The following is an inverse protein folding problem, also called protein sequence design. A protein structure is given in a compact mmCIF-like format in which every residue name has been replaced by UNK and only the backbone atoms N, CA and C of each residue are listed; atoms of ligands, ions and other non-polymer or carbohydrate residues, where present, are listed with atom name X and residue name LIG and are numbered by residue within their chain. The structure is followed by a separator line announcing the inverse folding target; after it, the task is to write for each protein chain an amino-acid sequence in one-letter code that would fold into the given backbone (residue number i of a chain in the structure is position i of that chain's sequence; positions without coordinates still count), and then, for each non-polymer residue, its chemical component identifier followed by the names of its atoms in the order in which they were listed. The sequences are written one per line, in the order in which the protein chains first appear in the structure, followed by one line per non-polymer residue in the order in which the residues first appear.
data_IF_486726633557
#
_entry.id   IF_486726633557
#
_cell.length_a   1.000
_cell.length_b   1.000
_cell.length_c   1.000
_cell.angle_alpha   90.00
_cell.angle_beta   90.00
_cell.angle_gamma   90.00
#
_symmetry.space_group_name_H-M   'P 1'
#
loop_
_entity.id
_entity.type
_entity.pdbx_description
1 polymer ?
#
# COMPACT_ATOMS: atom_id res chain seq x y z
N UNK A 1 13.46 7.80 -0.04
CA UNK A 1 12.92 7.69 -1.46
C UNK A 1 12.68 6.46 -2.05
N UNK A 2 11.97 5.43 -1.15
CA UNK A 2 11.93 3.69 -1.43
C UNK A 2 10.62 2.98 -2.94
N UNK A 3 11.07 2.61 -3.65
CA UNK A 3 10.92 2.39 -4.75
C UNK A 3 11.05 0.54 -4.52
N UNK A 4 9.10 0.39 -4.61
CA UNK A 4 8.65 -1.17 -4.36
C UNK A 4 7.91 -1.61 -5.71
N UNK A 5 8.36 -2.42 -6.20
CA UNK A 5 7.61 -3.53 -7.52
C UNK A 5 6.56 -4.36 -7.02
N UNK A 6 5.44 -4.22 -7.47
CA UNK A 6 4.18 -5.00 -7.27
C UNK A 6 3.19 -5.48 -8.79
N UNK A 7 2.21 -6.07 -8.55
CA UNK A 7 1.05 -6.12 -9.79
C UNK A 7 -0.09 -5.91 -9.47
N UNK A 8 -1.14 -5.58 -9.92
CA UNK A 8 -2.43 -6.11 -10.19
C UNK A 8 -2.96 -7.35 -10.00
N UNK A 9 -4.17 -8.07 -9.39
CA UNK A 9 -4.75 -9.49 -9.92
C UNK A 9 -6.12 -9.15 -9.87
N UNK A 10 -6.56 -9.80 -10.98
CA UNK A 10 -8.03 -10.28 -11.15
C UNK A 10 -9.22 -10.23 -10.27
N UNK A 11 -8.68 -10.49 -8.54
CA UNK A 11 -9.51 -10.63 -7.44
C UNK A 11 -9.47 -9.37 -6.52
N UNK A 12 -8.80 -8.11 -7.08
CA UNK A 12 -8.63 -7.17 -5.91
C UNK A 12 -9.88 -6.48 -6.45
N UNK A 13 -10.68 -6.55 -5.29
CA UNK A 13 -11.61 -5.69 -5.09
C UNK A 13 -11.53 -4.01 -4.96
N UNK A 14 -10.50 -3.30 -3.76
CA UNK A 14 -10.28 -2.32 -3.38
C UNK A 14 -11.21 -1.57 -2.55
N UNK A 15 -12.07 -2.63 -1.53
CA UNK A 15 -13.47 -1.35 -1.25
C UNK A 15 -13.50 -1.42 0.01
N UNK A 16 -12.30 -2.21 0.81
CA UNK A 16 -11.96 -2.02 2.56
C UNK A 16 -12.00 -0.19 2.63
N UNK A 17 -12.92 -0.15 3.70
CA UNK A 17 -13.26 1.58 4.56
C UNK A 17 -11.85 2.09 4.89
N UNK A 18 -10.92 1.39 5.46
CA UNK A 18 -10.38 1.88 6.47
C UNK A 18 -9.17 1.57 6.31
N UNK A 19 -8.33 0.20 5.32
CA UNK A 19 -7.28 0.11 5.08
C UNK A 19 -6.95 -0.07 3.42
N UNK A 20 -5.64 0.00 3.28
CA UNK A 20 -5.34 -0.42 2.29
C UNK A 20 -3.75 -1.48 2.21
N UNK A 21 -3.85 -2.26 1.25
CA UNK A 21 -2.59 -3.78 1.56
C UNK A 21 -1.90 -3.74 0.14
N UNK A 22 -0.69 -3.87 0.23
CA UNK A 22 0.19 -4.31 -0.83
C UNK A 22 1.04 -5.57 0.11
N UNK A 23 0.99 -6.43 -0.80
CA UNK A 23 1.87 -8.00 -0.65
C UNK A 23 2.51 -8.67 -1.51
N UNK A 24 3.35 -9.62 -0.56
CA UNK A 24 4.32 -10.39 -1.19
C UNK A 24 3.64 -11.53 -2.07
N UNK A 25 2.67 -11.85 -0.96
CA UNK A 25 1.54 -12.97 -1.64
C UNK A 25 1.49 -13.23 -3.18
N UNK A 26 1.63 -14.12 -3.89
CA UNK A 26 1.55 -14.15 -5.31
C UNK A 26 -0.02 -13.89 -5.89
N UNK A 27 -1.07 -14.19 -5.24
CA UNK A 27 -2.35 -13.96 -5.14
C UNK A 27 -3.05 -13.48 -4.46
N UNK A 28 -4.32 -12.80 -4.68
CA UNK A 28 -5.85 -12.84 -3.30
C UNK A 28 -6.56 -13.23 -3.92
N UNK A 29 -7.45 -13.52 -2.96
CA UNK A 29 -8.87 -13.96 -2.80
C UNK A 29 -9.97 -12.94 -2.93
N UNK A 30 -11.34 -13.23 -3.52
CA UNK A 30 -12.22 -11.95 -3.62
C UNK A 30 -12.30 -11.53 -2.31
N UNK A 31 -12.50 -12.09 -1.22
CA UNK A 31 -12.44 -11.74 0.62
C UNK A 31 -11.27 -10.49 0.82
N UNK A 32 -10.26 -10.89 0.30
CA UNK A 32 -9.33 -9.86 0.46
C UNK A 32 -9.24 -8.76 -0.27
N UNK A 33 -10.37 -7.23 1.05
CA UNK A 33 -10.91 -6.53 -0.21
C UNK A 33 -10.67 -5.17 0.05
N UNK A 34 -9.14 -5.32 1.21
CA UNK A 34 -7.98 -4.00 1.77
C UNK A 34 -7.01 -4.24 0.60
N UNK A 35 -6.65 -5.27 -0.10
CA UNK A 35 -5.88 -5.79 -0.63
C UNK A 35 -5.83 -5.24 -2.43
N UNK A 36 -4.42 -4.38 -2.72
CA UNK A 36 -4.51 -3.25 -4.15
C UNK A 36 -3.52 -3.27 -4.91
N UNK A 37 -2.11 -4.55 -4.49
CA UNK A 37 -1.17 -5.28 -4.99
C UNK A 37 -0.84 -6.32 -4.60
N UNK A 38 0.07 -7.50 -5.10
CA UNK A 38 0.48 -8.28 -5.12
C UNK A 38 1.54 -8.72 -5.71
N UNK A 39 2.07 -9.90 -5.10
CA UNK A 39 3.66 -10.14 -5.79
C UNK A 39 4.69 -9.19 -5.92
N UNK A 40 4.50 -8.11 -4.15
CA UNK A 40 5.43 -7.41 -4.48
C UNK A 40 6.75 -7.91 -3.95
N UNK A 41 7.51 -6.59 -4.10
CA UNK A 41 9.80 -7.58 -4.05
C UNK A 41 9.56 -6.63 -2.44
N UNK A 42 8.89 -5.71 -2.07
CA UNK A 42 9.27 -5.63 -0.46
C UNK A 42 7.83 -5.64 0.00
N UNK A 43 8.35 -5.60 1.55
CA UNK A 43 6.83 -5.94 3.07
C UNK A 43 7.61 -5.13 4.24
N UNK A 44 6.34 -4.83 4.83
CA UNK A 44 6.83 -4.01 5.81
C UNK A 44 8.71 -3.78 7.03
N UNK A 45 8.66 -5.30 6.62
CA UNK A 45 10.07 -5.29 7.29
C UNK A 45 11.48 -4.83 5.97
N UNK A 46 10.95 -5.18 5.14
CA UNK A 46 11.93 -4.74 4.46
C UNK A 46 12.12 -2.47 4.40
N UNK A 47 11.40 -2.33 4.81
CA UNK A 47 11.65 -0.86 4.72
C UNK A 47 11.95 -0.42 6.46
N UNK A 48 11.92 -1.28 7.37
CA UNK A 48 12.08 -0.96 8.37
C UNK A 48 13.88 0.15 8.80
N UNK A 49 14.48 -0.32 8.26
CA UNK A 49 15.80 0.29 8.12
C UNK A 49 16.03 1.71 7.38
N UNK A 50 15.16 1.90 6.62
CA UNK A 50 14.91 3.47 5.57
C UNK A 50 14.15 3.97 6.49
N UNK A 51 13.30 4.01 7.43
CA UNK A 51 12.43 4.30 8.41
C UNK A 51 12.41 4.14 9.49
N UNK A 52 12.91 5.23 10.50
CA UNK A 52 13.24 4.80 11.97
C UNK A 52 12.70 6.08 12.86
N UNK A 53 12.46 7.11 12.28
CA UNK A 53 12.14 8.25 12.84
C UNK A 53 10.49 8.43 12.49
N UNK A 54 9.84 9.04 13.32
CA UNK A 54 8.13 9.48 13.10
C UNK A 54 8.34 10.47 12.13
N UNK A 55 7.28 10.28 11.23
CA UNK A 55 7.39 11.68 9.94
C UNK A 55 6.07 11.03 8.93
N UNK A 56 5.49 12.31 8.25
CA UNK A 56 4.41 12.17 7.11
C UNK A 56 5.26 11.78 6.29
N UNK A 57 4.37 10.84 5.36
CA UNK A 57 4.69 9.98 4.12
C UNK A 57 3.66 10.23 3.20
N UNK A 58 4.44 10.28 1.88
CA UNK A 58 3.39 9.95 1.14
C UNK A 58 3.36 8.84 0.02
N UNK A 59 2.53 7.94 -0.43
CA UNK A 59 2.54 6.84 -0.87
C UNK A 59 2.41 7.14 -2.44
N UNK A 60 2.59 7.34 -3.85
CA UNK A 60 2.07 7.25 -5.10
C UNK A 60 2.11 5.77 -5.38
N UNK A 61 0.73 5.19 -5.69
CA UNK A 61 0.41 4.31 -6.64
C UNK A 61 0.58 4.75 -8.48
N UNK A 62 1.48 3.69 -9.14
CA UNK A 62 0.74 4.16 -10.19
C UNK A 62 1.22 2.64 -11.06
N UNK A 63 0.25 3.03 -12.48
CA UNK A 63 -0.04 1.92 -13.40
C UNK A 63 0.88 2.71 -14.63
N UNK A 64 1.05 1.45 -15.66
CA UNK A 64 1.93 1.72 -17.10
C UNK A 64 0.93 2.45 -17.86
N UNK A 65 -0.63 2.50 -17.87
CA UNK A 65 -1.31 3.61 -18.00
C UNK A 65 -1.40 5.26 -17.82
N UNK A 66 -0.67 5.63 -16.98
CA UNK A 66 -0.29 6.68 -16.86
C UNK A 66 -1.45 7.07 -15.26
N UNK A 67 -2.12 6.19 -15.06
CA UNK A 67 -2.81 6.66 -13.77
C UNK A 67 -2.18 6.04 -12.39
N UNK A 68 -2.32 7.40 -11.10
CA UNK A 68 -1.91 7.26 -10.57
C UNK A 68 -3.27 7.52 -8.86
N UNK A 69 -2.73 7.10 -7.68
CA UNK A 69 -3.09 7.31 -6.73
C UNK A 69 -2.33 7.72 -5.77
N UNK A 70 -2.55 8.94 -5.22
CA UNK A 70 -1.31 9.24 -4.28
C UNK A 70 -2.83 9.25 -2.65
N UNK A 71 -1.24 8.90 -1.57
CA UNK A 71 -1.75 8.31 -0.53
C UNK A 71 -1.02 9.04 0.76
N UNK A 72 -1.60 9.70 1.53
CA UNK A 72 -0.43 10.65 2.57
C UNK A 72 -1.58 10.73 4.06
N UNK A 73 -0.30 10.41 5.31
CA UNK A 73 -0.48 9.29 6.59
C UNK A 73 0.94 9.64 7.22
N UNK A 74 0.88 9.07 8.70
CA UNK A 74 1.84 9.34 9.29
C UNK A 74 2.37 8.39 9.61
N UNK A 75 4.24 8.10 9.36
CA UNK A 75 4.55 7.15 10.18
C UNK A 75 5.10 7.06 11.86
N UNK A 76 4.30 6.36 12.56
CA UNK A 76 4.61 6.79 13.71
C UNK A 76 5.96 6.59 14.64
N UNK A 77 7.13 5.63 13.47
CA UNK A 77 8.66 5.33 13.88
C UNK A 77 8.34 4.16 14.94
N UNK A 78 7.75 3.12 14.72
CA UNK A 78 6.95 1.51 15.53
C UNK A 78 8.16 0.81 14.56
N UNK A 79 8.04 -0.53 15.37
CA UNK A 79 9.09 -1.43 14.68
C UNK A 79 8.39 -2.37 13.68
N UNK A 80 8.44 -1.77 12.00
CA UNK A 80 8.27 -2.93 11.05
C UNK A 80 8.22 -3.97 11.26
N UNK A 81 7.89 -5.52 11.10
CA UNK A 81 8.08 -6.88 11.48
C UNK A 81 7.82 -7.88 10.30
N UNK A 82 6.71 -7.17 9.91
CA UNK A 82 5.59 -8.34 8.97
C UNK A 82 6.52 -8.41 7.69
N UNK A 83 6.64 -9.58 7.24
CA UNK A 83 7.91 -10.09 6.16
C UNK A 83 6.68 -10.55 5.04
N UNK A 84 5.46 -10.09 4.76
CA UNK A 84 4.49 -10.21 4.02
C UNK A 84 4.04 -9.13 3.65
N UNK A 85 3.33 -7.91 4.23
CA UNK A 85 2.32 -7.14 4.14
C UNK A 85 2.44 -6.10 4.42
N UNK A 86 2.23 -4.98 3.61
CA UNK A 86 2.06 -3.27 4.13
C UNK A 86 1.21 -2.91 4.15
N UNK A 87 0.42 -2.23 5.39
CA UNK A 87 -0.82 -1.59 5.54
C UNK A 87 -0.54 -0.17 5.60
N UNK A 88 -1.57 0.59 4.94
CA UNK A 88 -1.95 1.75 5.10
C UNK A 88 -3.20 1.68 6.24
N UNK A 89 -3.22 2.80 6.83
CA UNK A 89 -4.73 2.81 7.81
C UNK A 89 -5.70 3.99 7.69
N UNK A 90 -6.47 4.67 7.84
CA UNK A 90 -7.23 5.48 8.39
C UNK A 90 -7.11 6.19 10.38
N UNK A 91 -7.04 4.47 10.96
CA UNK A 91 -7.56 4.34 11.98
C UNK A 91 -6.21 4.69 12.67
N UNK A 92 -5.88 5.00 13.62
CA UNK A 92 -4.70 5.27 14.32
C UNK A 92 -3.93 3.82 15.10
N UNK A 93 -4.92 2.66 14.91
CA UNK A 93 -3.77 1.13 15.09
C UNK A 93 -2.59 0.83 14.62
N UNK A 94 -1.90 0.09 15.30
CA UNK A 94 -0.25 0.45 15.07
C UNK A 94 0.02 -1.56 15.26
N UNK A 95 0.19 -1.92 14.04
CA UNK A 95 0.81 -3.38 14.32
C UNK A 95 1.88 -3.92 13.56
N UNK A 96 2.60 -4.63 13.53
CA UNK A 96 4.04 -4.91 12.33
C UNK A 96 4.37 -4.24 11.04
N UNK A 97 2.66 -4.55 10.30
CA UNK A 97 2.55 -4.70 9.08
C UNK A 97 2.01 -2.86 8.91
N UNK A 98 1.68 -2.17 9.96
CA UNK A 98 1.15 -0.63 9.48
C UNK A 98 2.38 0.19 9.05
N UNK A 99 2.30 0.43 7.83
CA UNK A 99 3.26 1.57 7.43
C UNK A 99 2.87 2.83 8.40
N UNK A 100 1.66 3.16 7.56
CA UNK A 100 1.04 4.82 7.88
C UNK A 100 -0.08 4.35 8.56
N UNK A 101 -0.29 5.19 9.47
CA UNK A 101 -1.72 5.49 10.07
C UNK A 101 -2.71 7.14 9.10
N UNK A 102 -3.68 7.38 10.06
CA UNK A 102 -3.99 8.34 9.83
C UNK A 102 -4.21 8.97 7.87
N UNK A 103 -4.14 7.88 7.10
CA UNK A 103 -4.26 8.17 6.07
C UNK A 103 -5.45 9.00 5.60
N UNK A 104 -5.62 9.96 4.37
CA UNK A 104 -6.32 10.58 3.67
C UNK A 104 -7.77 9.98 2.60
N UNK A 105 -6.89 8.08 2.49
CA UNK A 105 -7.53 7.49 1.50
C UNK A 105 -7.11 6.30 2.02
N UNK A 106 -8.10 4.97 1.57
CA UNK A 106 -8.18 3.54 2.02
C UNK A 106 -8.52 3.19 0.47
N UNK A 107 -8.28 1.41 0.86
CA UNK A 107 -8.70 0.97 -0.67
C UNK A 107 -9.71 1.11 -1.14
N UNK A 108 -10.89 1.78 -0.54
CA UNK A 108 -11.76 1.84 -1.08
C UNK A 108 -12.31 3.56 -1.77
N UNK A 109 -11.41 4.75 -1.02
CA UNK A 109 -11.13 5.47 -2.03
C UNK A 109 -10.52 5.53 -2.86
N UNK A 110 -9.94 4.48 -3.84
CA UNK A 110 -9.41 4.71 -5.16
C UNK A 110 -10.04 4.92 -6.22
N UNK A 111 -10.17 5.64 -7.38
CA UNK A 111 -10.58 5.61 -8.20
C UNK A 111 -10.75 4.38 -9.06
N UNK A 112 -11.81 4.13 -9.46
CA UNK A 112 -12.37 2.59 -10.36
C UNK A 112 -12.31 2.70 -11.63
N UNK A 113 -11.63 3.56 -12.05
CA UNK A 113 -11.00 2.97 -12.97
C UNK A 113 -9.18 2.90 -12.92
N UNK A 114 -8.41 3.31 -11.88
CA UNK A 114 -6.80 2.49 -11.04
C UNK A 114 -7.50 1.02 -10.66
N UNK A 115 -8.70 0.71 -10.10
CA UNK A 115 -9.39 -0.73 -9.71
C UNK A 115 -9.23 -1.22 -10.86
N UNK A 116 -9.96 -1.05 -11.97
CA UNK A 116 -10.01 -1.78 -13.14
C UNK A 116 -8.88 -2.37 -14.22
N UNK A 117 -7.66 -1.10 -14.00
CA UNK A 117 -6.40 -1.55 -14.19
C UNK A 117 -5.18 -2.75 -13.47
N UNK A 118 -5.90 -2.57 -12.05
CA UNK A 118 -5.18 -3.33 -10.96
C UNK A 118 -5.88 -5.09 -11.17
N UNK A 119 -7.15 -4.98 -11.49
CA UNK A 119 -7.99 -6.65 -12.31
C UNK A 119 -7.45 -6.89 -13.46
N UNK A 120 -6.70 -6.40 -14.58
CA UNK A 120 -6.09 -6.68 -15.16
C UNK A 120 -4.72 -7.14 -15.24
N UNK A 121 -4.49 -6.89 -13.69
CA UNK A 121 -3.02 -7.71 -13.51
C UNK A 121 -1.80 -6.76 -14.01
N UNK A 122 -1.83 -5.30 -14.09
CA UNK A 122 -1.20 -4.66 -14.41
C UNK A 122 -0.23 -4.17 -13.39
N UNK A 123 1.29 -3.54 -14.05
CA UNK A 123 2.06 -3.25 -12.90
C UNK A 123 2.09 -2.80 -12.43
N UNK A 124 2.45 -2.81 -10.85
CA UNK A 124 1.99 -1.50 -9.98
C UNK A 124 3.70 -0.72 -9.38
N UNK A 125 3.83 0.30 -9.76
CA UNK A 125 5.01 0.81 -9.04
C UNK A 125 4.84 1.61 -7.98
N UNK A 126 5.19 1.36 -6.90
CA UNK A 126 4.85 1.89 -5.34
C UNK A 126 6.37 2.90 -5.19
N UNK A 127 5.99 4.18 -4.79
CA UNK A 127 6.65 5.18 -4.33
C UNK A 127 6.43 5.67 -3.07
N UNK A 128 7.66 5.41 -2.36
CA UNK A 128 7.23 6.37 -0.65
C UNK A 128 8.25 7.10 -0.37
N UNK A 129 7.53 8.59 0.04
CA UNK A 129 8.84 9.84 -0.04
C UNK A 129 8.35 10.09 1.53
N UNK A 130 9.32 10.77 2.07
CA UNK A 130 8.68 11.98 3.17
C UNK A 130 8.29 13.19 2.95
N UNK A 131 7.35 13.50 3.57
CA UNK A 131 6.63 15.07 4.18
C UNK A 131 7.85 15.30 4.86
N UNK A 132 8.06 16.78 4.78
CA UNK A 132 9.06 17.51 5.46
C UNK A 132 8.95 17.55 6.71
#
# INVERSE_FOLDING_TARGET
MILIKARGHRNIRATHRTTLEITKDESCTPRGDCIVAVSSDKAARDLHDELREPLWLRVVLRVPSGREEVIEGFYPGHELTDERSIVLRKSGFICGRTLMIRCNKSAGDLSRDFVRELQKGAEVEVEITSLF
#
